data_IF_575493972214
#
_entry.id   IF_575493972214
#
_cell.length_a   1.000
_cell.length_b   1.000
_cell.length_c   1.000
_cell.angle_alpha   90.00
_cell.angle_beta   90.00
_cell.angle_gamma   90.00
#
_symmetry.space_group_name_H-M   'P 1'
#
loop_
_entity.id
_entity.type
_entity.pdbx_description
1 polymer ?
#
# COMPACT_ATOMS: atom_id res chain seq x y z
N UNK A 1 -57.96 8.76 16.56
CA UNK A 1 -57.92 7.15 17.36
C UNK A 1 -57.73 6.35 16.51
N UNK A 2 -56.91 5.90 15.84
CA UNK A 2 -56.62 4.81 15.13
C UNK A 2 -56.06 3.63 15.06
N UNK A 3 -56.32 2.28 15.16
CA UNK A 3 -55.68 1.41 15.78
C UNK A 3 -55.60 0.34 14.25
N UNK A 4 -54.26 0.08 13.61
CA UNK A 4 -54.08 -0.27 13.04
C UNK A 4 -53.21 -1.62 13.25
N UNK A 5 -53.93 -3.16 13.00
CA UNK A 5 -53.09 -5.04 13.73
C UNK A 5 -52.10 -4.95 13.06
N UNK A 6 -51.28 -5.09 13.87
CA UNK A 6 -49.48 -5.77 14.07
C UNK A 6 -49.55 -6.74 12.90
N UNK A 7 -48.66 -7.09 12.34
CA UNK A 7 -47.85 -8.18 11.28
C UNK A 7 -46.84 -8.48 12.01
N UNK A 8 -47.33 -10.34 11.95
CA UNK A 8 -46.26 -11.33 12.47
C UNK A 8 -45.47 -11.63 11.57
N UNK A 9 -44.62 -11.73 11.80
CA UNK A 9 -43.38 -12.30 10.77
C UNK A 9 -43.42 -13.82 10.97
N UNK A 10 -43.87 -14.42 9.76
CA UNK A 10 -43.37 -16.24 9.78
C UNK A 10 -42.27 -16.41 9.10
N UNK A 11 -41.66 -17.52 9.72
CA UNK A 11 -40.56 -18.42 9.11
C UNK A 11 -40.60 -19.64 8.53
N UNK A 12 -39.75 -18.95 6.91
CA UNK A 12 -40.07 -20.71 5.93
C UNK A 12 -38.97 -20.96 5.72
N UNK A 13 -38.62 -22.41 6.04
CA UNK A 13 -37.60 -23.15 5.63
C UNK A 13 -36.71 -23.43 4.35
N UNK A 14 -35.36 -23.50 4.32
CA UNK A 14 -35.08 -23.66 3.59
C UNK A 14 -34.79 -24.98 3.28
N UNK A 15 -35.08 -25.84 1.99
CA UNK A 15 -34.68 -27.01 1.44
C UNK A 15 -34.90 -27.53 0.54
N UNK A 16 -34.10 -27.51 -0.14
CA UNK A 16 -33.95 -28.70 -1.61
C UNK A 16 -32.57 -28.88 -2.57
N UNK A 17 -31.90 -29.88 -2.82
CA UNK A 17 -30.43 -29.63 -3.33
C UNK A 17 -31.11 -30.51 -4.52
N UNK A 18 -30.48 -30.89 -5.52
CA UNK A 18 -29.90 -31.42 -6.38
C UNK A 18 -28.89 -31.16 -7.55
N UNK A 19 -27.49 -31.20 -7.86
CA UNK A 19 -26.67 -31.74 -9.23
C UNK A 19 -26.95 -30.57 -10.27
N UNK A 20 -25.95 -30.77 -11.27
CA UNK A 20 -24.88 -31.60 -11.53
C UNK A 20 -23.19 -31.19 -11.49
N UNK A 21 -22.35 -31.69 -11.59
CA UNK A 21 -20.84 -31.56 -12.33
C UNK A 21 -21.09 -31.85 -13.67
N UNK A 22 -20.25 -30.98 -14.55
CA UNK A 22 -19.55 -30.58 -15.90
C UNK A 22 -18.13 -31.50 -15.54
N UNK A 23 -17.75 -32.21 -16.50
CA UNK A 23 -16.19 -32.88 -16.68
C UNK A 23 -16.46 -31.49 -18.15
N UNK A 24 -15.29 -30.94 -17.97
CA UNK A 24 -14.86 -30.11 -19.19
C UNK A 24 -13.72 -29.23 -19.14
N UNK A 25 -12.83 -29.84 -20.01
CA UNK A 25 -10.91 -28.91 -20.32
C UNK A 25 -11.02 -27.50 -20.75
N UNK A 26 -10.24 -26.88 -20.29
CA UNK A 26 -10.07 -25.93 -21.47
C UNK A 26 -10.93 -24.51 -21.46
N UNK A 27 -10.65 -23.66 -20.83
CA UNK A 27 -9.84 -21.91 -21.68
C UNK A 27 -8.97 -21.50 -20.30
N UNK A 28 -7.72 -21.13 -21.34
CA UNK A 28 -6.88 -19.74 -20.66
C UNK A 28 -7.73 -18.37 -21.14
N UNK A 29 -8.38 -17.95 -20.45
CA UNK A 29 -8.46 -16.65 -20.55
C UNK A 29 -7.52 -15.69 -19.70
N UNK A 30 -7.53 -14.59 -20.74
CA UNK A 30 -6.76 -13.36 -20.49
C UNK A 30 -6.68 -12.74 -19.05
N UNK A 31 -5.31 -13.27 -18.67
CA UNK A 31 -4.65 -11.95 -17.71
C UNK A 31 -4.87 -10.76 -17.59
N UNK A 32 -5.51 -10.11 -19.13
CA UNK A 32 -5.89 -9.27 -18.66
C UNK A 32 -7.19 -8.34 -17.85
N UNK A 33 -6.23 -8.08 -16.38
CA UNK A 33 -6.61 -7.84 -14.86
C UNK A 33 -6.22 -6.05 -14.95
N UNK A 34 -7.21 -4.78 -15.67
CA UNK A 34 -7.13 -4.13 -15.46
C UNK A 34 -7.63 -3.76 -13.48
N UNK A 35 -6.50 -3.96 -13.01
CA UNK A 35 -6.63 -3.67 -11.94
C UNK A 35 -7.22 -2.64 -11.16
N UNK A 36 -8.39 -1.45 -10.66
CA UNK A 36 -8.50 -0.55 -9.80
C UNK A 36 -7.14 -0.11 -8.79
N UNK A 37 -7.26 1.36 -8.91
CA UNK A 37 -6.10 1.49 -8.28
C UNK A 37 -6.50 0.78 -6.69
N UNK A 38 -7.59 0.76 -6.38
CA UNK A 38 -8.25 0.57 -5.15
C UNK A 38 -7.81 -0.99 -4.27
N UNK A 39 -7.65 -2.20 -5.44
CA UNK A 39 -7.17 -3.14 -5.45
C UNK A 39 -5.95 -3.74 -5.33
N UNK A 40 -4.88 -2.45 -5.78
CA UNK A 40 -3.68 -2.73 -5.91
C UNK A 40 -3.08 -2.31 -4.86
N UNK A 41 -3.57 -1.69 -4.03
CA UNK A 41 -3.34 -0.64 -2.79
C UNK A 41 -3.78 -2.27 -1.64
N UNK A 42 -4.67 -3.18 -1.50
CA UNK A 42 -5.15 -3.65 -0.71
C UNK A 42 -4.59 -5.26 -0.87
N UNK A 43 -3.84 -5.50 -2.02
CA UNK A 43 -3.22 -6.89 -2.23
C UNK A 43 -1.47 -6.78 -2.29
N UNK A 44 -0.94 -5.21 -2.37
CA UNK A 44 0.01 -5.17 -1.06
C UNK A 44 -0.05 -5.28 -0.14
N UNK A 45 -0.87 -4.95 0.72
CA UNK A 45 -1.11 -4.94 2.00
C UNK A 45 -1.16 -6.47 2.88
N UNK A 46 -1.64 -7.53 1.65
CA UNK A 46 -2.10 -9.15 2.10
C UNK A 46 -0.47 -9.49 2.04
N UNK A 47 0.18 -9.35 1.09
CA UNK A 47 1.65 -10.07 1.04
C UNK A 47 2.82 -9.76 2.10
N UNK A 48 2.66 -8.93 2.83
CA UNK A 48 3.17 -8.64 4.09
C UNK A 48 2.80 -8.98 5.39
N UNK A 49 1.55 -9.94 4.93
CA UNK A 49 1.06 -10.37 6.15
C UNK A 49 1.05 -12.25 6.68
N UNK A 50 1.49 -12.56 5.43
CA UNK A 50 2.02 -13.67 4.86
C UNK A 50 3.79 -13.82 5.31
N UNK A 51 4.31 -12.98 5.76
CA UNK A 51 5.59 -12.55 6.48
C UNK A 51 5.45 -12.35 8.08
N UNK A 52 6.25 -13.14 8.88
CA UNK A 52 6.25 -12.44 9.97
C UNK A 52 7.20 -11.28 10.13
N UNK A 53 7.76 -10.86 9.58
CA UNK A 53 8.70 -9.52 9.18
C UNK A 53 8.99 -8.88 7.94
N UNK A 54 9.05 -8.00 8.38
CA UNK A 54 8.96 -7.08 6.81
C UNK A 54 9.89 -6.74 6.07
N UNK A 55 10.07 -7.20 5.02
CA UNK A 55 11.86 -7.19 4.32
C UNK A 55 11.87 -5.83 3.77
N UNK A 56 12.73 -5.52 2.85
CA UNK A 56 13.14 -4.40 2.02
C UNK A 56 11.97 -3.98 1.59
N UNK A 57 11.87 -4.84 0.48
CA UNK A 57 11.34 -4.83 -0.90
C UNK A 57 9.78 -4.50 -0.69
N UNK A 58 8.96 -4.98 1.08
CA UNK A 58 7.99 -4.35 1.66
C UNK A 58 7.66 -3.05 2.01
N UNK A 59 8.78 -2.48 2.62
CA UNK A 59 9.01 -1.46 2.92
C UNK A 59 9.03 -0.50 1.65
N UNK A 60 9.72 -0.69 0.44
CA UNK A 60 9.77 -0.34 -0.65
C UNK A 60 8.13 -0.24 -1.16
N UNK A 61 7.52 -0.93 -1.36
CA UNK A 61 6.11 -1.53 -1.69
C UNK A 61 4.94 -0.31 -1.20
N UNK A 62 5.04 -0.17 0.24
CA UNK A 62 4.68 0.57 1.24
C UNK A 62 4.60 2.27 0.87
N UNK A 63 6.00 2.15 0.55
CA UNK A 63 6.20 3.50 0.49
C UNK A 63 5.79 4.35 -0.68
N UNK A 64 6.09 3.61 -1.74
CA UNK A 64 5.12 3.66 -3.18
C UNK A 64 3.80 3.70 -3.29
N UNK A 65 2.70 2.71 -2.27
CA UNK A 65 1.81 2.66 -2.25
C UNK A 65 1.35 4.41 -1.43
N UNK A 66 1.90 4.53 -0.12
CA UNK A 66 1.29 5.32 0.34
C UNK A 66 1.42 7.07 -0.50
N UNK A 67 2.56 7.02 -1.38
CA UNK A 67 2.87 8.31 -1.91
C UNK A 67 1.85 8.21 -3.14
N UNK A 68 1.88 7.16 -3.77
CA UNK A 68 0.85 7.09 -4.86
C UNK A 68 -0.67 7.42 -4.53
N UNK A 69 -1.21 7.41 -3.14
CA UNK A 69 -2.23 7.87 -2.39
C UNK A 69 -2.59 9.35 -2.33
N UNK A 70 -0.95 9.89 -2.67
CA UNK A 70 -1.14 11.51 -2.38
C UNK A 70 -1.50 12.38 -3.51
N UNK A 71 -1.15 13.73 -3.73
CA UNK A 71 -1.39 14.53 -4.63
C UNK A 71 0.36 14.97 -4.78
N UNK A 72 0.45 14.96 -6.27
CA UNK A 72 1.88 15.14 -6.31
C UNK A 72 2.60 16.45 -5.63
N UNK A 73 3.41 16.09 -5.17
CA UNK A 73 4.24 16.79 -4.26
C UNK A 73 4.06 16.43 -2.73
N UNK A 74 2.99 15.94 -2.21
CA UNK A 74 2.78 15.84 -1.24
C UNK A 74 3.86 14.61 -0.15
N UNK A 75 4.42 14.42 0.52
CA UNK A 75 4.87 13.30 1.21
C UNK A 75 4.63 13.07 2.38
N UNK A 76 5.08 11.48 2.75
CA UNK A 76 5.11 10.61 4.08
C UNK A 76 5.77 10.57 5.04
N UNK A 77 5.95 10.43 6.31
CA UNK A 77 6.92 10.37 7.11
C UNK A 77 7.38 8.97 6.88
N UNK A 78 8.56 8.57 7.22
CA UNK A 78 9.04 7.62 7.89
C UNK A 78 8.11 6.41 8.81
N UNK A 79 7.48 7.16 9.93
CA UNK A 79 7.40 7.02 11.02
C UNK A 79 5.73 5.74 10.28
N UNK A 80 4.89 7.08 9.60
CA UNK A 80 3.71 6.61 8.69
C UNK A 80 3.90 4.97 7.94
N UNK A 81 4.61 5.19 7.32
CA UNK A 81 5.46 4.23 6.36
C UNK A 81 5.73 2.66 7.53
N UNK A 82 6.11 2.78 8.57
CA UNK A 82 6.72 1.60 9.79
C UNK A 82 4.87 1.32 10.19
N UNK A 83 4.21 2.82 10.72
CA UNK A 83 2.82 2.24 11.32
C UNK A 83 1.82 1.05 10.77
N UNK A 84 2.44 1.16 8.88
CA UNK A 84 1.37 0.14 8.22
C UNK A 84 1.53 -1.17 8.51
N UNK A 85 3.03 -1.88 8.92
CA UNK A 85 3.62 -2.99 9.37
C UNK A 85 2.88 -3.37 10.91
N UNK A 86 2.37 -2.25 11.65
CA UNK A 86 1.41 -2.97 12.79
C UNK A 86 2.07 -2.61 13.76
N UNK A 87 1.77 -2.90 15.09
CA UNK A 87 2.03 -2.55 16.90
C UNK A 87 3.32 -2.22 17.03
N UNK A 88 4.65 -3.05 16.42
CA UNK A 88 5.38 -2.94 16.68
C UNK A 88 6.44 -1.95 15.81
N UNK A 89 5.65 -0.76 14.87
CA UNK A 89 6.45 -0.10 14.33
C UNK A 89 7.51 0.67 14.27
N UNK A 90 8.14 0.91 15.82
CA UNK A 90 9.29 1.28 16.11
C UNK A 90 9.86 0.85 15.38
N UNK A 91 10.30 -0.70 15.41
CA UNK A 91 11.64 -1.17 15.11
C UNK A 91 11.79 -1.33 13.59
N UNK A 92 10.90 -1.14 13.16
CA UNK A 92 10.96 -1.30 11.08
C UNK A 92 11.32 0.30 10.80
N UNK A 93 11.13 1.24 11.57
CA UNK A 93 11.41 2.95 10.89
C UNK A 93 12.88 2.95 10.53
N UNK A 94 13.82 2.48 11.02
CA UNK A 94 15.52 2.37 10.58
C UNK A 94 15.25 1.45 9.28
N UNK A 95 14.48 0.24 9.28
CA UNK A 95 14.60 -0.61 7.93
C UNK A 95 14.15 0.29 6.90
N UNK A 96 12.75 1.24 7.15
CA UNK A 96 11.98 2.77 6.16
C UNK A 96 12.88 3.49 5.75
N UNK A 97 14.23 3.98 6.76
CA UNK A 97 15.23 4.77 6.08
C UNK A 97 16.16 4.43 5.28
N UNK A 98 16.84 3.13 5.98
CA UNK A 98 17.58 2.30 4.85
C UNK A 98 17.09 1.96 3.66
N UNK A 99 15.94 1.84 3.15
CA UNK A 99 15.19 1.92 2.11
C UNK A 99 14.94 2.72 1.48
N UNK A 100 14.61 3.88 2.18
CA UNK A 100 14.02 5.09 1.11
C UNK A 100 15.35 5.35 0.73
N UNK A 101 17.00 4.96 1.62
CA UNK A 101 18.16 5.76 0.88
C UNK A 101 18.04 5.06 -0.14
N UNK A 102 18.37 3.60 -0.19
CA UNK A 102 18.67 3.18 -1.45
C UNK A 102 17.53 3.92 -2.69
N UNK A 103 16.17 3.68 -2.64
CA UNK A 103 15.80 4.24 -3.34
C UNK A 103 15.70 5.93 -4.17
N UNK A 104 16.71 6.70 -2.83
CA UNK A 104 17.03 8.18 -2.91
C UNK A 104 18.19 8.11 -3.85
N UNK A 105 19.07 7.29 -4.28
CA UNK A 105 20.19 6.86 -4.73
C UNK A 105 19.97 6.98 -6.32
N UNK A 106 18.57 5.60 -6.25
CA UNK A 106 18.32 5.49 -7.51
C UNK A 106 17.26 6.46 -8.02
N UNK A 107 17.05 7.53 -7.87
CA UNK A 107 16.43 8.60 -8.37
C UNK A 107 15.23 8.63 -8.19
N UNK A 108 14.66 7.27 -7.43
CA UNK A 108 12.93 6.63 -7.18
C UNK A 108 12.62 7.64 -6.03
N UNK A 109 12.85 8.39 -5.39
CA UNK A 109 12.37 9.17 -3.81
C UNK A 109 13.12 10.42 -3.83
N UNK A 110 12.78 11.34 -3.34
CA UNK A 110 12.86 12.42 -2.87
C UNK A 110 13.28 12.29 -1.46
N UNK A 111 13.93 12.69 -0.52
CA UNK A 111 13.83 13.14 0.74
C UNK A 111 14.11 14.00 1.36
N UNK A 112 13.08 15.30 2.09
CA UNK A 112 13.27 16.33 2.23
C UNK A 112 13.58 16.30 3.42
N UNK A 113 13.79 17.45 4.57
CA UNK A 113 14.15 18.24 5.64
C UNK A 113 13.59 19.77 5.88
N UNK A 114 12.94 20.13 6.46
CA UNK A 114 12.61 21.46 6.13
C UNK A 114 12.16 22.33 5.14
N UNK A 115 11.53 21.69 3.80
CA UNK A 115 11.76 22.09 2.93
C UNK A 115 12.89 21.66 1.64
N UNK A 116 14.46 21.18 2.30
CA UNK A 116 15.42 20.96 1.74
C UNK A 116 15.37 19.77 1.58
N UNK A 117 16.23 19.19 0.10
CA UNK A 117 16.38 18.18 -0.23
C UNK A 117 17.75 17.43 0.47
N UNK A 118 17.67 16.48 0.73
CA UNK A 118 18.99 15.70 2.02
C UNK A 118 20.03 14.69 0.75
N UNK A 119 21.24 14.97 0.27
CA UNK A 119 21.80 14.05 -0.16
C UNK A 119 21.83 12.97 1.23
N UNK A 120 22.03 11.58 0.47
CA UNK A 120 21.61 10.49 1.17
C UNK A 120 22.79 10.23 1.41
N UNK A 121 24.16 10.51 0.33
CA UNK A 121 25.15 9.75 0.34
C UNK A 121 26.57 11.32 1.19
N UNK A 122 25.86 12.12 1.48
CA UNK A 122 26.65 12.82 2.55
C UNK A 122 25.65 13.11 3.79
N UNK A 123 24.52 12.44 4.04
CA UNK A 123 23.71 12.22 5.31
C UNK A 123 23.19 11.23 5.72
N UNK A 124 23.29 10.35 6.81
CA UNK A 124 22.90 9.17 6.84
C UNK A 124 21.75 9.58 7.86
N UNK A 125 20.17 8.92 7.05
CA UNK A 125 19.03 9.31 7.29
C UNK A 125 18.22 9.07 9.02
N UNK A 126 19.48 7.86 9.39
CA UNK A 126 19.31 7.25 11.22
C UNK A 126 20.11 8.19 12.29
N UNK A 127 21.18 9.27 11.38
CA UNK A 127 21.65 9.76 12.36
C UNK A 127 20.61 11.36 12.22
N UNK A 128 19.67 11.65 11.30
CA UNK A 128 19.15 12.57 11.31
C UNK A 128 18.29 13.06 12.47
N UNK A 129 18.29 14.16 13.20
CA UNK A 129 17.58 15.11 13.93
C UNK A 129 16.57 15.74 13.29
N UNK A 130 15.07 14.99 13.97
CA UNK A 130 13.78 15.82 13.65
C UNK A 130 13.07 15.30 12.89
N UNK A 131 12.21 15.96 11.91
CA UNK A 131 11.37 15.23 11.62
C UNK A 131 11.75 15.33 10.00
N UNK A 132 11.62 13.83 9.42
CA UNK A 132 11.88 14.15 7.22
C UNK A 132 10.62 13.88 7.13
N UNK A 133 10.79 13.74 5.83
CA UNK A 133 9.27 13.86 4.86
C UNK A 133 9.98 12.54 3.50
N UNK A 134 9.28 11.86 2.57
CA UNK A 134 10.03 11.20 1.74
C UNK A 134 8.68 11.46 0.58
N UNK A 135 9.30 11.71 -0.73
CA UNK A 135 7.88 12.05 -1.73
C UNK A 135 8.38 11.39 -3.00
N UNK A 136 7.70 11.43 -3.42
CA UNK A 136 8.09 11.34 -5.21
C UNK A 136 9.01 12.30 -5.80
N UNK A 137 9.73 11.93 -6.66
CA UNK A 137 10.93 12.74 -7.19
C UNK A 137 9.81 13.81 -7.98
N UNK A 138 10.05 15.31 -7.92
CA UNK A 138 9.86 16.42 -8.99
C UNK A 138 10.27 16.82 -9.97
N UNK A 139 11.03 15.72 -10.21
CA UNK A 139 11.72 15.70 -11.98
C UNK A 139 10.54 15.12 -12.61
N UNK A 140 10.29 15.91 -14.03
CA UNK A 140 9.68 14.74 -15.00
C UNK A 140 10.73 14.01 -15.60
N UNK A 141 10.31 12.89 -15.16
CA UNK A 141 10.84 11.76 -15.57
C UNK A 141 11.16 11.52 -16.97
N UNK A 142 12.32 11.48 -17.67
CA UNK A 142 13.16 11.90 -19.08
C UNK A 142 12.13 11.10 -19.85
N UNK A 143 11.16 10.11 -19.73
CA UNK A 143 10.84 9.27 -20.06
C UNK A 143 9.46 9.21 -21.29
N UNK A 144 9.18 10.51 -20.82
CA UNK A 144 8.06 11.54 -21.51
C UNK A 144 8.30 12.22 -23.05
N UNK A 145 9.02 11.55 -23.34
CA UNK A 145 9.82 11.48 -25.04
C UNK A 145 10.02 10.24 -25.93
N UNK A 146 9.01 9.90 -25.93
CA UNK A 146 9.24 9.07 -27.28
C UNK A 146 7.54 9.01 -28.41
#
# INVERSE_FOLDING_TARGET
MSNGPDLAYDQGKIVAGITPRPSGVVSLHSRDSLHTRSECVEMAKSRWLEHEEPGSQDVKNEILRLLWSLNKGESVCPTDVARAFGPRWRQYVSLVKEVATDMSRDDQLDVIQNGELIDVDERELDSIKGPIRLRLPLRPSAVDND
#
